data_IF_086715342817
#
_entry.id   IF_086715342817
#
_cell.length_a   1.000
_cell.length_b   1.000
_cell.length_c   1.000
_cell.angle_alpha   90.00
_cell.angle_beta   90.00
_cell.angle_gamma   90.00
#
_symmetry.space_group_name_H-M   'P 1'
#
loop_
_entity.id
_entity.type
_entity.pdbx_description
1 polymer ?
#
# COMPACT_ATOMS: atom_id res chain seq x y z
N UNK A 1 -2.44 9.38 34.41
CA UNK A 1 -2.46 8.32 33.53
C UNK A 1 -1.61 8.35 32.57
N UNK A 2 -1.19 7.08 32.54
CA UNK A 2 0.02 6.38 31.19
C UNK A 2 -1.07 6.42 30.28
N UNK A 3 -0.68 6.95 28.93
CA UNK A 3 -1.34 6.95 28.16
C UNK A 3 -0.05 6.40 26.89
N UNK A 4 0.43 5.30 26.92
CA UNK A 4 1.11 4.38 26.23
C UNK A 4 0.93 4.31 24.31
N UNK A 5 1.51 5.08 23.56
CA UNK A 5 1.16 4.90 21.89
C UNK A 5 2.12 3.96 21.68
N UNK A 6 1.27 2.61 21.66
CA UNK A 6 2.79 1.75 20.91
C UNK A 6 2.02 1.60 19.24
N UNK A 7 2.89 1.92 18.22
CA UNK A 7 2.70 1.31 16.91
C UNK A 7 3.83 0.47 17.20
N UNK A 8 3.38 -0.90 16.08
CA UNK A 8 4.27 -1.97 16.31
C UNK A 8 3.85 -2.41 14.29
N UNK A 9 5.13 -2.65 14.11
CA UNK A 9 5.04 -3.11 12.69
C UNK A 9 5.50 -4.29 13.26
N UNK A 10 4.90 -5.26 12.31
CA UNK A 10 5.12 -6.82 12.21
C UNK A 10 4.28 -7.71 11.05
N UNK A 11 5.26 -8.30 10.65
CA UNK A 11 4.50 -9.19 9.47
C UNK A 11 4.50 -10.66 10.21
N UNK A 12 2.78 -10.79 10.55
CA UNK A 12 2.44 -12.24 10.24
C UNK A 12 0.81 -12.16 10.35
N UNK A 13 -0.05 -12.07 9.18
CA UNK A 13 -0.81 -12.71 9.19
C UNK A 13 -1.98 -11.42 9.52
N UNK A 14 -2.23 -10.64 8.10
CA UNK A 14 -3.06 -9.57 8.61
C UNK A 14 -4.88 -10.32 9.26
N UNK A 15 -4.97 -10.50 10.15
CA UNK A 15 -5.68 -11.14 11.00
C UNK A 15 -6.16 -10.29 12.08
N UNK A 16 -7.05 -9.76 12.17
CA UNK A 16 -7.42 -9.10 13.41
C UNK A 16 -7.53 -10.06 14.67
N UNK A 17 -6.54 -9.43 15.60
CA UNK A 17 -6.33 -10.53 16.62
C UNK A 17 -7.65 -10.30 17.52
N UNK A 18 -8.47 -11.03 18.28
CA UNK A 18 -9.43 -10.96 19.16
C UNK A 18 -8.91 -10.06 20.18
N UNK A 19 -7.97 -9.33 20.48
CA UNK A 19 -7.67 -8.65 21.28
C UNK A 19 -8.65 -7.49 21.39
N UNK A 20 -8.74 -7.32 23.09
CA UNK A 20 -9.81 -6.36 23.60
C UNK A 20 -10.31 -4.97 22.90
N UNK A 21 -10.91 -4.75 22.95
CA UNK A 21 -12.02 -3.12 22.54
C UNK A 21 -11.06 -2.00 22.77
N UNK A 22 -9.73 -2.19 23.45
CA UNK A 22 -9.15 -1.02 23.46
C UNK A 22 -8.26 -1.02 22.39
N UNK A 23 -7.52 -1.68 21.58
CA UNK A 23 -6.92 -1.23 20.42
C UNK A 23 -7.47 0.21 19.86
N UNK A 24 -6.79 0.96 19.35
CA UNK A 24 -7.05 2.77 19.11
C UNK A 24 -6.38 2.45 17.41
N UNK A 25 -6.19 1.32 17.26
CA UNK A 25 -5.30 1.64 15.67
C UNK A 25 -5.76 0.18 14.87
N UNK A 26 -5.83 -0.10 13.69
CA UNK A 26 -6.15 -0.95 12.87
C UNK A 26 -5.58 -0.94 11.59
N UNK A 27 -5.14 -2.15 11.45
CA UNK A 27 -4.49 -2.43 10.02
C UNK A 27 -4.60 -3.54 9.19
N UNK A 28 -4.82 -2.88 8.03
CA UNK A 28 -5.79 -3.86 7.43
C UNK A 28 -4.85 -3.89 5.81
N UNK A 29 -4.62 -4.77 4.96
CA UNK A 29 -3.76 -4.97 4.02
C UNK A 29 -4.39 -5.10 2.90
N UNK A 30 -5.89 -5.58 2.77
CA UNK A 30 -6.89 -5.22 2.21
C UNK A 30 -8.22 -5.11 2.69
N UNK A 31 -8.66 -3.76 2.70
CA UNK A 31 -9.74 -3.28 3.63
C UNK A 31 -10.77 -3.22 1.96
N UNK A 32 -11.73 -4.20 2.36
CA UNK A 32 -12.61 -4.47 1.27
C UNK A 32 -13.47 -2.94 2.11
N UNK A 33 -14.37 -2.61 1.06
CA UNK A 33 -15.79 -1.47 1.11
C UNK A 33 -16.49 -1.49 2.87
N UNK A 34 -16.83 -2.68 2.96
CA UNK A 34 -17.22 -3.24 4.19
C UNK A 34 -16.73 -3.38 5.70
N UNK A 35 -15.29 -3.03 5.30
CA UNK A 35 -14.35 -2.85 6.89
C UNK A 35 -14.63 -1.24 7.27
N UNK A 36 -14.28 -0.21 6.19
CA UNK A 36 -14.63 1.14 5.99
C UNK A 36 -15.80 1.03 7.13
N UNK A 37 -16.61 0.81 6.40
CA UNK A 37 -18.08 1.15 7.14
C UNK A 37 -18.10 0.52 8.69
N UNK A 38 -17.46 -0.43 8.71
CA UNK A 38 -17.67 -1.28 10.23
C UNK A 38 -16.60 -0.22 10.85
N UNK A 39 -15.40 0.09 10.58
CA UNK A 39 -14.44 1.03 11.21
C UNK A 39 -15.31 2.35 11.86
N UNK A 40 -15.85 2.85 10.58
CA UNK A 40 -16.64 4.28 11.16
C UNK A 40 -17.85 3.68 12.10
N UNK A 41 -18.53 2.63 12.33
CA UNK A 41 -19.23 2.57 13.37
C UNK A 41 -18.55 2.02 14.38
N UNK A 42 -17.69 1.33 14.45
CA UNK A 42 -16.80 1.27 15.68
C UNK A 42 -16.12 2.74 16.38
N UNK A 43 -15.84 3.57 15.40
CA UNK A 43 -15.17 4.70 15.91
C UNK A 43 -16.24 6.11 16.59
N UNK A 44 -17.57 5.67 16.06
CA UNK A 44 -18.35 6.56 16.38
C UNK A 44 -18.24 7.72 15.80
N UNK A 45 -17.49 7.91 14.32
CA UNK A 45 -17.81 9.05 13.77
C UNK A 45 -16.26 9.39 14.00
N UNK A 46 -15.40 8.98 14.67
CA UNK A 46 -13.80 9.87 15.01
C UNK A 46 -13.07 9.08 14.34
N UNK A 47 -13.30 8.39 13.12
CA UNK A 47 -12.46 7.67 12.68
C UNK A 47 -11.02 9.14 12.03
N UNK A 48 -10.05 8.06 11.75
CA UNK A 48 -8.85 8.50 10.78
C UNK A 48 -8.43 7.40 10.21
N UNK A 49 -8.68 6.86 8.90
CA UNK A 49 -8.44 6.47 8.01
C UNK A 49 -7.15 6.71 7.25
N UNK A 50 -5.82 6.05 6.96
CA UNK A 50 -5.04 6.29 5.76
C UNK A 50 -4.76 5.13 4.78
N UNK A 51 -4.94 5.20 3.81
CA UNK A 51 -4.64 4.09 2.45
C UNK A 51 -3.57 4.21 1.50
N UNK A 52 -2.66 4.02 1.59
CA UNK A 52 -1.91 3.93 0.68
C UNK A 52 -2.20 3.54 -0.81
N UNK A 53 -2.43 4.11 -1.95
CA UNK A 53 -2.15 4.11 -3.25
C UNK A 53 -0.82 3.92 -3.48
N UNK A 54 -1.52 2.66 -4.85
CA UNK A 54 -0.35 2.65 -5.64
C UNK A 54 -0.01 3.21 -7.47
N UNK A 55 0.83 3.72 -7.87
CA UNK A 55 0.52 3.51 -9.48
C UNK A 55 -0.58 2.09 -9.87
N UNK A 56 -1.48 2.37 -10.83
CA UNK A 56 -1.82 0.85 -11.56
C UNK A 56 -0.92 -0.24 -11.76
N UNK A 57 0.52 0.39 -12.92
CA UNK A 57 0.99 -0.27 -13.76
C UNK A 57 2.18 -0.96 -12.61
N UNK A 58 2.53 0.06 -11.98
CA UNK A 58 3.38 -0.25 -11.37
C UNK A 58 3.16 -1.08 -10.33
N UNK A 59 1.89 -1.52 -9.68
CA UNK A 59 1.37 -2.41 -8.82
C UNK A 59 1.16 -3.78 -9.48
N UNK A 60 0.97 -3.92 -10.92
CA UNK A 60 0.67 -5.22 -11.79
C UNK A 60 2.41 -5.57 -11.30
N UNK A 61 3.29 -4.71 -12.11
CA UNK A 61 4.86 -4.95 -11.83
C UNK A 61 5.53 -5.88 -10.56
N UNK A 62 4.81 -4.79 -9.74
CA UNK A 62 5.55 -5.36 -8.26
C UNK A 62 4.69 -6.98 -7.98
N UNK A 63 3.52 -6.45 -8.17
CA UNK A 63 2.95 -7.92 -7.45
C UNK A 63 3.33 -9.59 -8.30
N UNK A 64 3.96 -9.29 -9.70
CA UNK A 64 3.88 -10.05 -10.54
C UNK A 64 5.50 -10.29 -10.08
N UNK A 65 6.64 -9.70 -10.00
CA UNK A 65 7.82 -9.55 -9.13
C UNK A 65 7.94 -10.69 -7.97
N UNK A 66 7.02 -9.87 -6.97
CA UNK A 66 6.34 -10.55 -5.61
C UNK A 66 6.24 -11.83 -5.32
N UNK A 67 5.32 -11.95 -6.33
CA UNK A 67 4.67 -14.14 -6.56
C UNK A 67 5.74 -14.52 -7.29
N UNK A 68 7.12 -14.03 -8.11
CA UNK A 68 7.94 -14.98 -8.62
C UNK A 68 9.03 -15.61 -6.94
N UNK A 69 8.85 -14.55 -6.06
CA UNK A 69 10.22 -14.77 -5.16
C UNK A 69 9.22 -15.32 -4.02
N UNK A 70 7.98 -15.53 -3.83
CA UNK A 70 7.15 -15.43 -2.57
C UNK A 70 6.67 -16.92 -2.76
N UNK A 71 6.61 -17.80 -2.20
CA UNK A 71 5.89 -19.01 -1.72
C UNK A 71 4.58 -19.46 -1.38
N UNK A 72 3.76 -17.68 -1.53
CA UNK A 72 2.33 -17.87 -0.70
C UNK A 72 1.33 -17.56 -1.71
N UNK A 73 0.93 -19.00 -1.75
CA UNK A 73 -1.30 -18.94 -2.48
C UNK A 73 -1.12 -19.64 -3.72
N UNK A 74 -1.99 -20.47 -4.48
CA UNK A 74 -2.61 -21.35 -5.26
C UNK A 74 -2.15 -20.73 -6.50
N UNK A 75 -2.40 -19.49 -7.02
CA UNK A 75 -1.73 -18.22 -7.47
C UNK A 75 -0.37 -18.62 -8.69
N UNK A 76 -0.11 -18.73 -7.71
CA UNK A 76 1.94 -18.68 -8.07
C UNK A 76 2.32 -20.09 -8.28
N UNK A 77 2.03 -20.97 -8.76
CA UNK A 77 2.15 -22.12 -9.49
C UNK A 77 1.63 -22.08 -10.86
N UNK A 78 0.84 -21.31 -11.26
CA UNK A 78 0.25 -20.68 -12.73
C UNK A 78 1.59 -20.05 -13.05
N UNK A 79 1.69 -18.58 -12.67
CA UNK A 79 2.24 -17.93 -13.23
C UNK A 79 3.81 -18.64 -12.99
N UNK A 80 4.44 -19.20 -12.17
CA UNK A 80 5.90 -19.71 -12.68
C UNK A 80 5.87 -21.06 -13.88
N UNK A 81 4.91 -20.96 -14.18
CA UNK A 81 4.90 -22.07 -14.77
C UNK A 81 4.56 -21.65 -16.75
N UNK A 82 4.77 -20.14 -16.62
CA UNK A 82 4.18 -19.27 -17.89
C UNK A 82 5.38 -18.40 -18.10
N UNK A 83 5.43 -17.87 -19.60
CA UNK A 83 6.02 -17.09 -20.08
C UNK A 83 6.36 -15.40 -19.00
N UNK A 84 6.83 -14.89 -18.87
CA UNK A 84 7.02 -13.76 -18.19
C UNK A 84 5.58 -12.70 -18.88
N UNK A 85 5.37 -12.64 -19.64
CA UNK A 85 4.28 -11.73 -20.59
C UNK A 85 2.82 -11.97 -20.27
N UNK A 86 2.62 -13.79 -20.15
CA UNK A 86 1.58 -14.46 -19.44
C UNK A 86 1.45 -14.27 -17.80
N UNK A 87 2.09 -14.33 -17.55
CA UNK A 87 2.62 -14.02 -15.50
C UNK A 87 1.84 -12.64 -15.87
N UNK A 88 2.57 -11.76 -16.39
CA UNK A 88 2.11 -10.12 -15.83
C UNK A 88 0.88 -9.99 -16.22
N UNK A 89 0.12 -10.65 -17.82
CA UNK A 89 -1.49 -10.60 -17.97
C UNK A 89 -2.18 -11.41 -16.90
N UNK A 90 -1.69 -12.16 -15.79
CA UNK A 90 -2.39 -13.12 -15.41
C UNK A 90 -2.40 -11.98 -13.47
N UNK A 91 -1.60 -11.33 -13.45
CA UNK A 91 -1.53 -10.35 -12.36
C UNK A 91 -2.16 -9.16 -12.57
N UNK A 92 -1.99 -8.86 -13.81
CA UNK A 92 -3.09 -7.56 -14.24
C UNK A 92 -4.85 -8.03 -14.02
N UNK A 93 -4.45 -9.02 -14.51
CA UNK A 93 -6.27 -9.35 -13.90
C UNK A 93 -6.70 -9.73 -12.75
N UNK A 94 -6.07 -10.03 -12.26
CA UNK A 94 -6.30 -10.10 -10.79
C UNK A 94 -6.09 -8.43 -10.16
N UNK A 95 -5.31 -7.70 -10.43
CA UNK A 95 -5.03 -6.20 -10.23
C UNK A 95 -6.62 -5.85 -10.41
N UNK A 96 -6.63 -5.52 -11.38
CA UNK A 96 -7.88 -5.06 -12.32
C UNK A 96 -9.56 -5.65 -11.38
N UNK A 97 -9.37 -6.84 -10.73
CA UNK A 97 -10.39 -7.14 -10.47
C UNK A 97 -10.51 -7.11 -8.89
N UNK A 98 -9.64 -6.91 -8.50
CA UNK A 98 -9.81 -6.91 -6.61
C UNK A 98 -8.95 -5.72 -6.33
N UNK A 99 -8.07 -5.10 -6.37
CA UNK A 99 -6.99 -4.39 -5.96
C UNK A 99 -7.44 -2.69 -6.35
N UNK A 100 -7.48 -2.66 -7.86
CA UNK A 100 -7.76 -1.37 -8.16
C UNK A 100 -9.16 -0.65 -8.16
N UNK A 101 -9.95 -1.68 -8.35
CA UNK A 101 -11.46 -1.04 -7.96
C UNK A 101 -11.37 -0.87 -6.09
N UNK A 102 -10.58 -1.33 -5.09
CA UNK A 102 -10.52 -1.21 -3.89
C UNK A 102 -9.81 0.59 -3.89
N UNK A 103 -8.58 0.44 -4.29
CA UNK A 103 -8.04 1.73 -4.38
C UNK A 103 -8.97 2.88 -4.75
N UNK A 104 -9.23 2.72 -6.44
CA UNK A 104 -10.69 3.56 -6.65
C UNK A 104 -11.71 4.41 -5.84
N UNK A 105 -11.98 3.28 -5.11
CA UNK A 105 -13.10 3.52 -3.84
C UNK A 105 -12.34 3.98 -2.65
N UNK A 106 -11.54 4.01 -2.47
CA UNK A 106 -11.08 4.37 -1.09
C UNK A 106 -10.17 6.34 -1.55
N UNK A 107 -9.87 6.06 -2.88
CA UNK A 107 -9.13 7.50 -3.79
C UNK A 107 -10.84 8.56 -4.00
N UNK A 108 -11.57 8.12 -4.02
CA UNK A 108 -12.91 8.43 -4.44
C UNK A 108 -13.63 9.12 -2.74
N UNK A 109 -13.39 8.39 -2.07
CA UNK A 109 -14.31 8.20 -0.61
C UNK A 109 -13.44 9.35 0.16
N UNK A 110 -12.13 9.70 0.22
CA UNK A 110 -10.65 10.82 0.34
C UNK A 110 -11.58 11.89 0.36
N UNK A 111 -12.10 12.01 -1.32
CA UNK A 111 -12.44 13.50 -1.86
C UNK A 111 -13.83 13.66 -1.09
N UNK A 112 -14.23 13.43 -0.24
CA UNK A 112 -15.65 13.38 -0.09
C UNK A 112 -15.96 13.21 1.22
N UNK A 113 -15.66 12.52 2.02
CA UNK A 113 -14.76 12.45 3.36
C UNK A 113 -14.08 12.89 4.08
N UNK A 114 -13.53 13.53 4.80
CA UNK A 114 -12.43 13.87 5.26
C UNK A 114 -11.86 13.10 6.95
N UNK A 115 -12.56 11.78 7.36
CA UNK A 115 -12.13 10.69 7.98
C UNK A 115 -11.14 9.72 7.14
N UNK A 116 -11.26 10.23 5.71
CA UNK A 116 -9.63 9.75 4.91
C UNK A 116 -8.52 10.20 4.48
N UNK A 117 -7.35 10.08 4.34
CA UNK A 117 -6.73 10.60 3.71
C UNK A 117 -6.12 9.40 3.22
N UNK A 118 -5.64 9.74 2.09
CA UNK A 118 -5.27 9.05 0.55
C UNK A 118 -3.78 9.71 0.81
N UNK A 119 -2.22 8.31 0.52
CA UNK A 119 -1.25 9.18 0.21
C UNK A 119 -1.20 7.87 -0.81
N UNK A 120 -0.22 8.60 -1.67
CA UNK A 120 0.58 7.42 -2.72
C UNK A 120 1.92 6.75 -2.43
N UNK A 121 2.57 5.58 -2.40
CA UNK A 121 3.06 4.54 -2.73
C UNK A 121 4.68 5.44 -2.61
N UNK A 122 4.58 5.94 -3.77
CA UNK A 122 5.68 6.92 -4.38
C UNK A 122 5.83 7.95 -4.22
N UNK A 123 5.39 8.87 -3.17
CA UNK A 123 5.54 10.19 -2.43
C UNK A 123 6.50 9.46 -0.84
N UNK A 124 6.34 8.05 -0.62
CA UNK A 124 7.48 7.73 0.40
C UNK A 124 8.53 6.94 -0.55
N UNK A 125 8.53 6.93 -1.57
CA UNK A 125 10.17 5.67 -2.12
C UNK A 125 10.72 6.77 -2.80
N UNK A 126 9.91 8.31 -3.66
CA UNK A 126 10.75 8.88 -4.32
C UNK A 126 12.31 9.38 -3.44
N UNK A 127 12.27 10.28 -2.31
CA UNK A 127 13.43 10.44 -1.98
C UNK A 127 13.29 10.16 -0.06
N UNK A 128 14.65 10.51 0.77
CA UNK A 128 14.20 10.39 1.75
C UNK A 128 13.56 11.43 2.66
N UNK A 129 13.49 12.87 1.73
CA UNK A 129 12.91 14.38 2.07
C UNK A 129 11.33 13.67 1.63
N UNK A 130 11.00 13.40 0.63
CA UNK A 130 9.56 12.67 0.56
C UNK A 130 9.10 11.72 1.28
N UNK A 131 9.68 10.68 1.80
CA UNK A 131 9.28 9.68 2.68
C UNK A 131 9.00 10.60 4.31
N UNK A 132 10.09 11.58 4.31
CA UNK A 132 10.06 12.29 5.89
C UNK A 132 8.24 13.23 5.77
N UNK A 133 8.33 13.84 4.42
CA UNK A 133 6.96 14.90 4.40
C UNK A 133 6.02 14.00 4.47
N UNK A 134 5.75 12.86 3.33
CA UNK A 134 4.47 11.80 3.68
C UNK A 134 4.26 11.53 5.30
N UNK A 135 5.35 10.76 5.83
CA UNK A 135 5.56 10.23 7.46
C UNK A 135 4.88 11.52 7.92
N UNK A 136 5.30 12.67 7.84
CA UNK A 136 4.82 13.67 8.87
C UNK A 136 3.18 14.07 8.60
N UNK A 137 3.33 14.12 7.11
CA UNK A 137 1.50 14.28 6.41
C UNK A 137 0.50 13.16 7.29
N UNK A 138 0.89 11.98 7.45
CA UNK A 138 0.11 11.02 7.82
C UNK A 138 0.17 10.93 9.04
N UNK A 139 1.36 11.75 10.27
CA UNK A 139 1.13 11.28 11.45
C UNK A 139 0.51 13.09 12.05
N UNK A 140 0.42 13.67 11.30
CA UNK A 140 0.12 15.13 11.52
C UNK A 140 -1.92 14.58 11.01
N UNK A 141 -2.09 13.93 10.35
CA UNK A 141 -3.25 13.32 10.01
C UNK A 141 -4.36 12.98 10.97
N UNK A 142 -3.21 11.38 11.74
CA UNK A 142 -3.77 10.81 12.41
C UNK A 142 -3.59 11.21 14.21
N UNK A 143 -2.02 11.67 14.87
CA UNK A 143 -3.12 12.18 16.02
C UNK A 143 -1.96 13.54 16.13
N UNK A 144 -2.21 14.64 14.92
CA UNK A 144 -2.07 16.14 15.10
C UNK A 144 -2.78 16.54 16.13
N UNK A 145 -4.35 16.46 16.01
CA UNK A 145 -5.11 17.53 17.45
C UNK A 145 -4.49 16.58 18.64
N UNK A 146 -4.11 15.80 18.77
CA UNK A 146 -3.52 14.97 20.18
C UNK A 146 -1.94 15.29 20.59
N UNK A 147 -1.17 15.48 19.74
CA UNK A 147 0.52 15.23 19.87
C UNK A 147 0.95 16.91 19.59
N UNK A 148 1.21 17.56 20.15
CA UNK A 148 2.42 18.61 20.10
C UNK A 148 3.63 18.47 18.91
N UNK A 149 4.19 19.68 17.75
CA UNK A 149 4.75 19.02 16.52
C UNK A 149 6.28 18.77 17.12
N UNK A 150 6.74 18.82 18.05
CA UNK A 150 7.98 18.64 18.61
C UNK A 150 7.77 16.78 18.51
N UNK A 151 6.85 16.17 19.66
CA UNK A 151 6.52 15.33 19.14
C UNK A 151 6.26 14.36 17.86
N UNK A 152 5.58 15.30 17.21
CA UNK A 152 5.30 14.19 15.58
C UNK A 152 7.12 14.39 14.85
N UNK A 153 7.30 15.31 15.15
CA UNK A 153 8.53 15.63 14.47
C UNK A 153 9.60 14.45 15.20
N UNK A 154 9.59 13.97 16.37
CA UNK A 154 10.03 12.51 17.17
C UNK A 154 9.88 11.81 16.39
N UNK A 155 8.76 11.28 16.00
CA UNK A 155 7.79 10.00 15.48
C UNK A 155 8.29 9.78 13.90
N UNK A 156 8.33 11.41 13.64
CA UNK A 156 8.93 11.43 12.00
C UNK A 156 10.63 10.64 11.89
N UNK A 157 11.72 11.67 12.93
CA UNK A 157 13.12 11.13 12.70
C UNK A 157 12.86 9.12 13.21
N UNK A 158 12.47 8.96 14.42
CA UNK A 158 11.84 7.26 14.51
C UNK A 158 11.78 6.17 12.91
N UNK A 159 10.63 6.72 12.37
CA UNK A 159 10.49 6.64 11.49
C UNK A 159 11.32 6.28 10.31
N UNK A 160 12.34 7.07 10.00
CA UNK A 160 13.39 6.94 8.92
C UNK A 160 13.88 6.24 8.94
N UNK A 161 14.46 5.28 10.25
CA UNK A 161 14.87 3.52 9.68
C UNK A 161 14.25 2.89 9.05
N UNK A 162 13.09 3.03 8.69
CA UNK A 162 12.49 2.47 7.52
C UNK A 162 12.30 2.95 6.50
N UNK A 163 12.43 4.30 6.08
CA UNK A 163 13.21 4.76 4.84
C UNK A 163 14.21 4.10 3.99
N UNK A 164 13.32 3.26 2.91
CA UNK A 164 14.38 2.23 1.84
C UNK A 164 15.60 3.24 0.95
N UNK A 165 15.49 4.95 0.76
CA UNK A 165 16.52 5.43 0.63
C UNK A 165 16.89 5.86 0.95
N UNK A 166 16.81 5.70 2.38
CA UNK A 166 18.50 6.03 3.77
C UNK A 166 18.66 4.59 3.34
N UNK A 167 18.62 3.28 3.58
CA UNK A 167 18.61 2.07 4.63
C UNK A 167 17.68 1.24 3.13
N UNK A 168 18.73 0.94 2.30
CA UNK A 168 18.28 0.04 1.06
C UNK A 168 18.31 -1.74 0.99
N UNK A 169 18.70 -1.52 2.51
CA UNK A 169 19.74 -3.08 2.70
C UNK A 169 19.25 -3.49 4.35
N UNK A 170 17.98 -2.70 4.91
CA UNK A 170 17.61 -3.39 6.15
C UNK A 170 16.53 -3.63 6.64
N UNK A 171 16.02 -3.89 5.10
CA UNK A 171 14.40 -4.85 5.33
C UNK A 171 14.53 -6.19 5.56
N UNK A 172 14.09 -7.04 6.81
CA UNK A 172 14.16 -8.03 6.23
C UNK A 172 12.63 -8.69 5.53
N UNK A 173 13.30 -8.86 4.29
CA UNK A 173 12.34 -10.15 3.37
C UNK A 173 11.62 -9.89 2.51
N UNK A 174 11.58 -8.12 2.03
CA UNK A 174 10.53 -7.91 1.08
C UNK A 174 10.70 -7.12 -0.25
N UNK A 175 12.26 -6.91 0.01
CA UNK A 175 12.66 -6.21 -1.28
C UNK A 175 13.04 -7.49 -2.70
N UNK A 176 12.29 -7.77 -3.28
CA UNK A 176 11.55 -9.02 -4.07
C UNK A 176 12.04 -7.99 -5.53
N UNK A 177 11.55 -6.53 -5.40
CA UNK A 177 12.03 -5.63 -7.04
C UNK A 177 13.30 -5.15 -6.92
N UNK A 178 14.47 -5.18 -5.93
CA UNK A 178 15.68 -4.88 -5.61
C UNK A 178 16.71 -6.60 -6.15
N UNK A 179 15.99 -7.44 -5.58
CA UNK A 179 16.29 -8.90 -5.56
C UNK A 179 16.26 -9.16 -7.23
N UNK A 180 15.57 -8.99 -7.95
CA UNK A 180 15.63 -9.25 -9.40
C UNK A 180 15.46 -8.26 -10.21
N UNK A 181 16.47 -7.20 -10.52
CA UNK A 181 16.12 -5.93 -11.19
C UNK A 181 16.08 -6.58 -13.04
N UNK A 182 16.31 -7.99 -13.32
CA UNK A 182 16.22 -7.91 -14.93
C UNK A 182 15.11 -8.47 -15.30
N UNK A 183 14.10 -9.37 -14.03
CA UNK A 183 12.53 -9.85 -14.04
C UNK A 183 11.97 -8.44 -14.11
N UNK A 184 12.55 -7.61 -12.99
CA UNK A 184 11.90 -6.29 -12.88
C UNK A 184 11.36 -5.68 -14.54
N UNK A 185 12.77 -5.26 -15.15
CA UNK A 185 13.25 -4.90 -16.84
C UNK A 185 11.92 -5.68 -17.12
N UNK A 186 12.03 -7.00 -17.72
CA UNK A 186 11.29 -7.56 -17.96
C UNK A 186 9.65 -7.90 -18.01
N UNK A 187 9.41 -7.79 -16.97
CA UNK A 187 8.03 -7.10 -16.13
C UNK A 187 7.20 -5.89 -16.78
N UNK A 188 8.19 -5.05 -16.33
CA UNK A 188 8.03 -3.86 -17.39
C UNK A 188 7.62 -3.83 -18.82
N UNK A 189 8.74 -4.10 -19.34
CA UNK A 189 8.35 -4.53 -21.34
C UNK A 189 7.20 -5.14 -21.60
N UNK A 190 6.87 -6.04 -20.86
CA UNK A 190 5.26 -7.25 -21.00
C UNK A 190 4.32 -6.57 -20.58
N UNK A 191 4.12 -5.12 -20.19
CA UNK A 191 3.15 -4.66 -20.53
C UNK A 191 2.36 -3.79 -21.10
N UNK A 192 3.57 -3.93 -22.63
CA UNK A 192 3.36 -3.21 -23.58
C UNK A 192 2.91 -4.98 -24.32
N UNK A 193 2.64 -5.82 -24.05
CA UNK A 193 1.98 -6.99 -24.65
C UNK A 193 0.89 -7.64 -24.08
N UNK A 194 0.39 -6.63 -22.95
CA UNK A 194 -1.11 -7.01 -22.61
C UNK A 194 -2.19 -6.65 -23.89
N UNK A 195 -3.11 -7.57 -23.87
CA UNK A 195 -4.25 -7.37 -24.71
C UNK A 195 -4.67 -5.84 -24.51
N UNK A 196 -5.44 -5.42 -25.44
CA UNK A 196 -5.88 -3.45 -25.07
C UNK A 196 -6.71 -3.42 -24.38
N UNK A 197 -7.90 -3.94 -24.41
CA UNK A 197 -8.42 -3.67 -23.03
C UNK A 197 -8.00 -3.58 -21.70
N UNK A 198 -7.15 -4.54 -21.61
CA UNK A 198 -6.64 -4.48 -20.14
C UNK A 198 -5.69 -3.50 -19.87
N UNK A 199 -5.05 -3.36 -20.82
CA UNK A 199 -3.90 -2.03 -21.14
C UNK A 199 -4.98 -0.60 -20.81
N UNK A 200 -5.76 -0.58 -21.79
CA UNK A 200 -6.60 0.81 -21.38
C UNK A 200 -7.04 1.06 -20.49
N UNK A 201 -8.17 -0.16 -19.72
CA UNK A 201 -8.58 0.06 -18.67
C UNK A 201 -7.26 0.26 -17.36
N UNK A 202 -6.18 -0.77 -17.40
CA UNK A 202 -5.07 -0.08 -16.31
C UNK A 202 -4.91 1.37 -16.57
N UNK A 203 -5.07 2.51 -17.75
CA UNK A 203 -4.83 3.25 -17.78
C UNK A 203 -6.17 4.48 -17.58
N UNK A 204 -7.25 3.80 -17.64
CA UNK A 204 -8.43 3.86 -17.46
C UNK A 204 -8.05 4.43 -15.57
N UNK A 205 -7.63 3.55 -14.88
CA UNK A 205 -7.86 3.45 -13.18
C UNK A 205 -6.30 4.64 -12.81
N UNK A 206 -5.40 4.53 -13.89
CA UNK A 206 -3.99 5.83 -14.05
C UNK A 206 -4.96 6.97 -13.72
N UNK A 207 -5.46 7.52 -14.67
CA UNK A 207 -6.18 8.50 -15.02
C UNK A 207 -7.17 8.97 -13.78
N UNK A 208 -7.82 8.01 -13.13
CA UNK A 208 -8.93 8.26 -11.95
C UNK A 208 -8.25 8.29 -10.89
N UNK A 209 -7.15 7.60 -10.51
CA UNK A 209 -6.64 8.01 -9.09
C UNK A 209 -5.51 9.51 -9.53
N UNK A 210 -5.34 10.00 -10.74
CA UNK A 210 -4.46 11.01 -10.72
C UNK A 210 -3.19 11.00 -11.07
N UNK A 211 -2.57 9.64 -11.43
CA UNK A 211 -1.34 9.01 -12.44
C UNK A 211 -0.94 9.50 -13.51
N UNK A 212 -1.81 10.46 -14.10
CA UNK A 212 -1.58 10.87 -15.50
C UNK A 212 -1.83 12.33 -15.51
#
# INVERSE_FOLDING_TARGET
GSCGTSLIFGRESCRPSNSSVNERVMFYCNAARGDLEAARRIAHGNLRAVHIIRDPLGLVVSGYVYHMHSNDGARLKQMRRVNVSEGVALEAKAALRDALPEMLHAYSNSRRNRDVLVVRLEEFMNSSAGFDATVQKVYEYTVGDFKDKKTIEGMVRSAAGEDLARHPMTGHGHSASLIDPDLKRDAVAALDNLPDHMKNTLLGYRKALGYA
#
